data_IF_809140211661
#
_entry.id   IF_809140211661
#
_cell.length_a   1.000
_cell.length_b   1.000
_cell.length_c   1.000
_cell.angle_alpha   90.00
_cell.angle_beta   90.00
_cell.angle_gamma   90.00
#
_symmetry.space_group_name_H-M   'P 1'
#
loop_
_entity.id
_entity.type
_entity.pdbx_description
1 polymer ?
#
# COMPACT_ATOMS: atom_id res chain seq x y z
N UNK A 1 13.30 2.54 -44.22
CA UNK A 1 13.28 3.74 -43.20
C UNK A 1 12.14 3.55 -42.41
N UNK A 2 12.06 3.27 -41.22
CA UNK A 2 10.55 3.07 -40.30
C UNK A 2 10.59 4.20 -39.50
N UNK A 3 9.37 4.63 -39.81
CA UNK A 3 8.55 5.65 -39.38
C UNK A 3 8.40 5.94 -38.27
N UNK A 4 9.06 6.65 -37.61
CA UNK A 4 9.24 6.65 -35.72
C UNK A 4 7.59 6.75 -35.56
N UNK A 5 6.82 6.06 -34.49
CA UNK A 5 5.75 5.96 -34.24
C UNK A 5 5.40 7.57 -33.20
N UNK A 6 5.43 8.67 -33.89
CA UNK A 6 5.15 9.89 -33.05
C UNK A 6 4.66 10.04 -31.74
N UNK A 7 5.25 10.34 -30.64
CA UNK A 7 5.53 9.95 -28.94
C UNK A 7 3.82 10.64 -28.64
N UNK A 8 2.45 10.91 -29.57
CA UNK A 8 1.82 10.94 -28.71
C UNK A 8 0.73 9.27 -27.99
N UNK A 9 0.90 9.03 -29.00
CA UNK A 9 0.30 7.24 -28.58
C UNK A 9 0.89 6.42 -27.28
N UNK A 10 2.15 7.07 -27.60
CA UNK A 10 2.93 5.99 -25.92
C UNK A 10 2.44 6.86 -24.73
N UNK A 11 1.76 8.24 -24.69
CA UNK A 11 1.34 9.04 -23.75
C UNK A 11 0.42 8.37 -23.01
N UNK A 12 -0.79 8.02 -24.18
CA UNK A 12 -1.85 7.29 -23.40
C UNK A 12 -1.64 5.63 -23.69
N UNK A 13 -1.02 5.01 -23.59
CA UNK A 13 -0.59 3.37 -23.32
C UNK A 13 -0.49 3.80 -21.33
N UNK A 14 -1.33 3.05 -20.99
CA UNK A 14 -1.84 2.92 -19.71
C UNK A 14 -0.22 1.94 -19.11
N UNK A 15 0.17 2.61 -18.82
CA UNK A 15 1.65 1.40 -18.02
C UNK A 15 0.85 0.86 -17.27
N UNK A 16 1.13 -0.85 -17.85
CA UNK A 16 0.63 -1.34 -16.78
C UNK A 16 1.26 -1.69 -15.22
N UNK A 17 1.54 -0.33 -14.87
CA UNK A 17 2.09 -0.55 -13.31
C UNK A 17 0.99 0.02 -12.56
N UNK A 18 -0.21 -0.04 -12.97
CA UNK A 18 -1.43 0.37 -12.00
C UNK A 18 -1.91 -1.16 -11.78
N UNK A 19 -1.83 -2.34 -12.22
CA UNK A 19 -2.55 -3.64 -12.36
C UNK A 19 -1.41 -4.49 -11.49
N UNK A 20 -0.76 -4.11 -10.93
CA UNK A 20 0.18 -4.74 -10.07
C UNK A 20 1.42 -4.23 -9.10
N UNK A 21 -0.06 -3.16 -8.29
CA UNK A 21 0.25 -2.32 -7.30
C UNK A 21 -0.26 -3.02 -6.29
N UNK A 22 0.39 -3.83 -5.09
CA UNK A 22 0.47 -3.97 -3.79
C UNK A 22 -0.30 -3.28 -2.75
N UNK A 23 -1.58 -3.93 -2.37
CA UNK A 23 -2.17 -2.85 -1.83
C UNK A 23 -1.28 -2.64 -0.32
N UNK A 24 -1.17 -1.29 0.07
CA UNK A 24 -0.37 -0.31 0.65
C UNK A 24 -0.89 -0.86 2.24
N UNK A 25 -0.21 -1.65 3.01
CA UNK A 25 -0.66 -1.42 4.16
C UNK A 25 -1.39 -0.19 5.21
N UNK A 26 -2.06 -0.22 6.15
CA UNK A 26 -2.47 1.33 6.54
C UNK A 26 -1.44 1.27 7.73
N UNK A 27 -1.40 2.09 8.14
CA UNK A 27 -0.46 3.00 9.25
C UNK A 27 -1.18 3.81 10.28
N UNK A 28 -1.16 3.68 11.74
CA UNK A 28 -2.06 3.98 12.75
C UNK A 28 -0.80 4.97 13.24
N UNK A 29 -1.24 6.23 14.07
CA UNK A 29 -0.25 6.82 14.94
C UNK A 29 -0.66 6.41 16.78
N UNK A 30 -1.31 5.69 16.80
CA UNK A 30 -1.44 4.90 17.92
C UNK A 30 -1.73 3.44 17.79
N UNK A 31 -1.49 2.55 18.97
CA UNK A 31 -1.53 1.22 18.93
C UNK A 31 -2.82 0.91 19.22
N UNK A 32 -3.53 1.41 19.90
CA UNK A 32 -5.02 1.36 20.26
C UNK A 32 -6.08 1.54 18.61
N UNK A 33 -5.77 2.40 18.33
CA UNK A 33 -6.13 2.79 17.11
C UNK A 33 -5.91 1.68 15.53
N UNK A 34 -4.87 1.20 15.81
CA UNK A 34 -4.60 -0.46 15.01
C UNK A 34 -5.74 -1.61 15.57
N UNK A 35 -5.57 -1.62 17.51
CA UNK A 35 -6.47 -2.47 17.18
C UNK A 35 -7.62 -2.45 17.21
N UNK A 36 -8.27 -1.04 17.43
CA UNK A 36 -10.12 -1.03 17.16
C UNK A 36 -9.85 -0.67 15.60
N UNK A 37 -8.93 -0.90 14.42
CA UNK A 37 -9.32 -1.33 13.48
C UNK A 37 -9.20 -2.20 12.96
N UNK A 38 -8.29 -3.02 13.73
CA UNK A 38 -8.27 -4.63 12.95
C UNK A 38 -9.79 -5.27 13.88
N UNK A 39 -10.46 -5.04 14.74
CA UNK A 39 -10.98 -5.44 15.39
C UNK A 39 -12.33 -5.25 13.90
N UNK A 40 -12.69 -3.81 13.62
CA UNK A 40 -13.85 -3.47 13.35
C UNK A 40 -13.86 -3.86 11.46
N UNK A 41 -12.74 -4.57 11.36
CA UNK A 41 -12.83 -5.03 10.21
C UNK A 41 -12.60 -6.83 10.07
N UNK A 42 -12.75 -7.21 11.76
CA UNK A 42 -13.28 -8.65 11.39
C UNK A 42 -11.51 -9.48 11.86
N UNK A 43 -10.55 -9.17 11.95
CA UNK A 43 -9.51 -9.86 11.88
C UNK A 43 -9.44 -10.66 13.40
N UNK A 44 -9.17 -11.79 13.13
CA UNK A 44 -9.20 -12.59 14.30
C UNK A 44 -7.71 -12.63 14.71
N UNK A 45 -6.95 -13.07 14.02
CA UNK A 45 -5.53 -13.29 14.21
C UNK A 45 -4.52 -12.30 13.75
N UNK A 46 -4.42 -11.50 14.26
CA UNK A 46 -3.36 -10.17 14.04
C UNK A 46 -2.47 -9.53 15.16
N UNK A 47 -1.23 -8.74 14.43
CA UNK A 47 -0.17 -8.65 15.66
C UNK A 47 -0.29 -6.89 15.19
N UNK A 48 -0.10 -6.44 15.71
CA UNK A 48 0.44 -4.79 15.84
C UNK A 48 1.92 -4.61 16.19
N UNK A 49 2.76 -4.13 15.45
CA UNK A 49 3.93 -4.01 14.84
C UNK A 49 4.44 -2.65 14.82
N UNK A 50 4.94 -1.74 15.76
CA UNK A 50 5.63 -0.70 15.68
C UNK A 50 6.70 -0.92 14.22
N UNK A 51 6.46 0.08 13.13
CA UNK A 51 6.93 0.43 11.74
C UNK A 51 8.49 1.05 12.06
N UNK A 52 9.52 0.38 12.06
CA UNK A 52 11.22 0.50 11.86
C UNK A 52 11.57 0.95 10.60
N UNK A 53 10.78 1.07 9.90
CA UNK A 53 11.17 2.08 8.23
C UNK A 53 10.30 3.36 8.23
N UNK A 54 11.28 3.89 8.57
CA UNK A 54 10.63 5.99 8.23
C UNK A 54 11.08 6.61 9.97
N UNK A 55 11.00 7.84 10.06
CA UNK A 55 10.91 8.84 11.27
C UNK A 55 9.59 8.59 12.37
N UNK A 56 8.54 8.03 11.30
CA UNK A 56 7.27 8.25 11.73
C UNK A 56 7.29 6.97 12.68
N UNK A 57 6.66 7.31 13.97
CA UNK A 57 6.27 6.42 15.06
C UNK A 57 4.89 5.88 14.88
N UNK A 58 4.57 5.10 13.47
CA UNK A 58 3.36 4.16 13.31
C UNK A 58 3.32 3.00 13.75
N UNK A 59 2.35 2.64 13.57
CA UNK A 59 2.07 1.06 13.82
C UNK A 59 1.23 0.46 12.79
N UNK A 60 1.70 -0.81 12.31
CA UNK A 60 1.01 -1.31 11.48
C UNK A 60 0.57 -2.56 12.12
N UNK A 61 -0.91 -3.50 11.13
CA UNK A 61 -1.12 -4.39 11.57
C UNK A 61 -0.49 -5.65 10.26
N UNK A 62 0.20 -6.76 11.07
CA UNK A 62 0.59 -7.81 10.66
C UNK A 62 -0.53 -9.21 10.91
N UNK A 63 -0.88 -9.32 10.02
CA UNK A 63 -1.96 -10.74 9.91
C UNK A 63 -0.72 -11.76 9.92
N UNK A 64 -1.53 -12.63 10.70
CA UNK A 64 -0.57 -14.17 10.86
C UNK A 64 -1.55 -15.08 10.63
#
# INVERSE_FOLDING_TARGET
MARKLHTRRKRYMPAGAERNRKPRLKTFLSEEKAKEYAQSQGYKNFKVVKSRFGLSKKFKIVLE
#
